data_IF_710003981023
#
_entry.id   IF_710003981023
#
_cell.length_a   1.000
_cell.length_b   1.000
_cell.length_c   1.000
_cell.angle_alpha   90.00
_cell.angle_beta   90.00
_cell.angle_gamma   90.00
#
_symmetry.space_group_name_H-M   'P 1'
#
loop_
_entity.id
_entity.type
_entity.pdbx_description
1 polymer ?
#
# COMPACT_ATOMS: atom_id res chain seq x y z
N UNK A 1 40.05 21.43 34.52
CA UNK A 1 40.07 19.93 34.23
C UNK A 1 40.05 19.89 33.00
N UNK A 2 40.38 18.75 31.95
CA UNK A 2 40.45 18.74 30.54
C UNK A 2 39.18 18.00 30.51
N UNK A 3 38.58 18.90 29.67
CA UNK A 3 37.20 18.08 29.05
C UNK A 3 37.04 16.41 28.63
N UNK A 4 36.62 15.70 29.19
CA UNK A 4 36.39 14.22 28.83
C UNK A 4 36.93 14.67 27.77
N UNK A 5 36.69 14.07 26.49
CA UNK A 5 36.74 13.37 24.47
C UNK A 5 35.21 12.94 24.41
N UNK A 6 34.81 13.49 24.01
CA UNK A 6 33.24 13.14 23.43
C UNK A 6 32.26 13.26 24.81
N UNK A 7 32.57 14.58 25.46
CA UNK A 7 30.94 15.12 25.96
C UNK A 7 30.11 15.28 25.54
N UNK A 8 30.35 16.44 24.43
CA UNK A 8 29.08 16.49 23.45
C UNK A 8 28.02 14.98 22.90
N UNK A 9 28.64 14.25 22.86
CA UNK A 9 28.53 12.70 22.28
C UNK A 9 27.51 12.02 22.98
N UNK A 10 28.07 12.61 24.72
CA UNK A 10 27.30 11.77 25.73
C UNK A 10 25.73 11.77 25.42
N UNK A 11 24.91 12.49 25.29
CA UNK A 11 23.74 12.54 25.16
C UNK A 11 22.92 11.76 23.94
N UNK A 12 23.53 12.00 23.19
CA UNK A 12 23.34 11.47 21.82
C UNK A 12 23.24 9.61 22.28
N UNK A 13 24.42 9.56 22.56
CA UNK A 13 24.51 8.00 22.90
C UNK A 13 23.27 7.53 24.38
N UNK A 14 23.54 8.15 25.28
CA UNK A 14 22.50 7.80 26.40
C UNK A 14 21.04 7.79 25.84
N UNK A 15 20.36 8.97 24.67
CA UNK A 15 19.36 8.90 24.29
C UNK A 15 19.09 7.66 23.22
N UNK A 16 20.07 7.37 22.26
CA UNK A 16 20.31 6.24 21.63
C UNK A 16 19.87 5.11 22.72
N UNK A 17 20.53 4.65 23.43
CA UNK A 17 20.36 3.87 24.35
C UNK A 17 18.95 3.03 24.71
N UNK A 18 18.50 4.80 25.58
CA UNK A 18 17.08 4.64 26.11
C UNK A 18 16.14 4.26 25.32
N UNK A 19 16.52 4.72 23.92
CA UNK A 19 15.24 4.60 23.08
C UNK A 19 15.69 2.77 22.43
N UNK A 20 16.83 2.13 22.08
CA UNK A 20 16.82 0.94 21.70
C UNK A 20 16.56 -0.21 22.81
N UNK A 21 16.93 0.37 24.45
CA UNK A 21 16.70 -0.30 25.37
C UNK A 21 15.48 -0.76 26.14
N UNK A 22 14.93 0.33 26.22
CA UNK A 22 13.54 0.37 26.83
C UNK A 22 11.91 0.84 26.09
N UNK A 23 10.87 -0.02 26.76
CA UNK A 23 9.52 0.51 26.36
C UNK A 23 8.82 0.08 27.63
N UNK A 24 7.45 -0.46 27.63
CA UNK A 24 6.63 -0.12 28.81
C UNK A 24 6.85 -1.34 29.62
N UNK A 25 7.56 -2.37 29.60
CA UNK A 25 8.22 -3.49 30.53
C UNK A 25 9.24 -3.51 30.82
N UNK A 26 10.34 -3.09 29.83
CA UNK A 26 11.85 -2.73 30.06
C UNK A 26 12.64 -1.44 30.28
N UNK A 27 13.20 -1.05 31.73
CA UNK A 27 13.65 -0.03 31.59
C UNK A 27 15.28 -0.36 31.99
N UNK A 28 16.03 0.74 32.11
CA UNK A 28 17.40 0.78 32.28
C UNK A 28 17.80 1.35 33.46
N UNK A 29 18.28 1.22 34.28
CA UNK A 29 19.29 1.10 35.52
C UNK A 29 20.30 2.28 35.11
N UNK A 30 21.09 3.09 36.14
CA UNK A 30 22.04 4.62 36.24
C UNK A 30 23.06 3.46 35.89
N UNK A 31 23.55 2.39 36.72
CA UNK A 31 24.93 1.46 36.15
C UNK A 31 24.73 1.17 34.79
N UNK A 32 23.80 0.30 34.13
CA UNK A 32 23.45 -0.11 33.14
C UNK A 32 24.04 1.35 31.80
N UNK A 33 23.55 2.18 32.10
CA UNK A 33 23.93 3.18 31.11
C UNK A 33 25.18 3.81 31.56
N UNK A 34 25.92 3.93 32.60
CA UNK A 34 27.43 3.76 33.14
C UNK A 34 28.40 3.06 32.06
N UNK A 35 27.96 1.62 32.44
CA UNK A 35 28.54 0.65 31.34
C UNK A 35 28.70 0.96 29.71
N UNK A 36 27.30 0.95 29.57
CA UNK A 36 27.03 1.41 27.79
C UNK A 36 28.11 2.64 27.51
N UNK A 37 27.77 3.61 28.22
CA UNK A 37 28.87 4.66 27.75
C UNK A 37 30.40 4.78 27.69
N UNK A 38 30.45 3.75 28.69
CA UNK A 38 31.71 3.53 29.04
C UNK A 38 32.45 2.73 27.66
N UNK A 39 31.58 1.77 27.71
CA UNK A 39 31.92 0.89 26.56
C UNK A 39 32.17 1.47 24.97
N UNK A 40 31.64 2.75 25.01
CA UNK A 40 31.68 3.83 23.73
C UNK A 40 32.99 4.65 24.25
N UNK A 41 33.49 4.67 25.27
CA UNK A 41 34.72 5.42 25.02
C UNK A 41 34.21 6.74 26.05
N UNK A 42 32.96 6.61 26.80
CA UNK A 42 32.39 7.98 27.42
C UNK A 42 33.08 7.87 28.91
N UNK A 43 33.05 8.43 29.74
CA UNK A 43 33.38 8.44 31.39
C UNK A 43 32.16 9.09 31.80
N UNK A 44 31.49 8.92 32.68
CA UNK A 44 30.25 9.33 33.18
C UNK A 44 29.70 8.90 34.30
N UNK A 45 29.34 9.83 35.50
CA UNK A 45 29.12 9.51 36.85
C UNK A 45 27.70 9.55 36.88
N UNK A 46 27.09 9.01 38.26
CA UNK A 46 26.33 9.02 38.31
C UNK A 46 25.29 10.26 38.70
N UNK A 47 25.85 11.33 39.29
CA UNK A 47 25.21 12.78 39.08
C UNK A 47 25.43 13.35 37.58
N UNK A 48 25.91 12.93 37.01
CA UNK A 48 26.45 13.41 35.94
C UNK A 48 25.13 13.00 34.70
N UNK A 49 24.50 11.59 35.06
CA UNK A 49 23.36 11.13 34.39
C UNK A 49 22.41 11.75 34.85
N UNK A 50 22.00 11.55 35.87
CA UNK A 50 21.01 12.11 36.33
C UNK A 50 20.36 13.93 35.49
N UNK A 51 21.60 14.45 35.76
CA UNK A 51 21.43 15.99 34.87
C UNK A 51 21.01 16.05 33.28
N UNK A 52 22.13 14.69 32.74
CA UNK A 52 21.69 14.32 31.44
C UNK A 52 20.20 14.24 31.33
N UNK A 53 20.04 13.27 31.38
CA UNK A 53 18.31 12.64 31.72
C UNK A 53 17.31 13.99 31.55
N UNK A 54 17.36 14.62 33.03
CA UNK A 54 16.61 16.20 33.02
C UNK A 54 16.79 17.11 31.83
N UNK A 55 18.07 17.15 31.50
CA UNK A 55 18.31 17.88 30.02
C UNK A 55 17.17 17.10 28.68
N UNK A 56 17.51 16.07 28.71
CA UNK A 56 16.54 15.69 27.50
C UNK A 56 15.11 15.60 27.96
N UNK A 57 14.61 15.62 28.99
CA UNK A 57 13.46 16.11 29.77
C UNK A 57 12.98 17.67 29.26
N UNK A 58 13.75 18.40 29.41
CA UNK A 58 13.77 19.78 29.47
C UNK A 58 13.69 20.16 27.69
N UNK A 59 14.41 19.79 27.02
CA UNK A 59 14.61 19.38 25.32
C UNK A 59 13.15 19.06 25.07
N UNK A 60 12.18 18.16 25.81
CA UNK A 60 10.92 17.62 25.63
C UNK A 60 10.73 15.79 24.99
N UNK A 61 11.78 15.38 25.70
CA UNK A 61 11.69 13.46 25.61
C UNK A 61 10.95 13.35 26.97
N UNK A 62 10.04 12.48 27.13
CA UNK A 62 9.19 12.06 28.18
C UNK A 62 9.84 10.68 29.05
N UNK A 63 10.95 10.99 29.73
CA UNK A 63 11.54 9.99 30.33
C UNK A 63 11.23 9.87 31.69
N UNK A 64 10.51 8.63 31.90
CA UNK A 64 10.04 8.30 33.30
C UNK A 64 11.24 7.27 34.02
N UNK A 65 11.10 7.64 35.44
CA UNK A 65 11.62 6.99 36.56
C UNK A 65 10.51 6.04 36.88
N UNK A 66 10.72 4.66 36.73
CA UNK A 66 10.17 3.93 37.50
C UNK A 66 10.97 3.04 38.65
N UNK A 67 9.78 2.91 40.31
CA UNK A 67 10.50 2.53 41.48
C UNK A 67 9.98 0.69 41.51
N UNK A 68 10.71 -0.07 42.18
CA UNK A 68 10.16 -1.45 42.67
C UNK A 68 11.15 -2.21 41.53
N UNK A 69 10.12 -3.44 41.65
CA UNK A 69 10.98 -4.47 40.77
C UNK A 69 11.49 -4.23 39.16
N UNK A 70 11.27 -3.37 38.70
CA UNK A 70 11.65 -2.52 37.64
C UNK A 70 12.07 -1.07 37.44
N UNK A 71 13.02 -0.86 38.61
CA UNK A 71 13.59 0.25 38.91
C UNK A 71 14.46 0.82 37.63
N UNK A 72 14.08 1.99 37.59
CA UNK A 72 14.93 2.30 36.26
C UNK A 72 14.17 3.44 35.29
N UNK A 73 14.92 3.69 34.16
CA UNK A 73 14.49 4.65 33.35
C UNK A 73 13.87 3.87 32.33
N UNK A 74 13.08 4.51 31.52
CA UNK A 74 12.10 4.38 30.26
C UNK A 74 11.72 5.40 29.50
N UNK A 75 11.92 5.46 28.02
CA UNK A 75 11.19 6.35 27.24
C UNK A 75 9.61 6.07 27.45
N UNK A 76 8.76 6.86 27.76
CA UNK A 76 7.35 6.87 27.59
C UNK A 76 6.67 7.59 26.11
N UNK A 77 7.22 8.54 25.68
CA UNK A 77 6.70 8.78 24.67
C UNK A 77 7.42 8.06 23.61
N UNK A 78 6.53 7.63 22.25
CA UNK A 78 7.61 7.20 20.85
C UNK A 78 6.77 7.89 19.68
N UNK A 79 7.31 8.26 19.28
CA UNK A 79 6.97 9.13 17.78
C UNK A 79 5.84 7.64 17.17
N UNK A 80 5.93 7.02 17.32
CA UNK A 80 4.98 5.32 16.73
C UNK A 80 4.97 4.31 18.38
N UNK A 81 3.91 4.00 18.47
CA UNK A 81 3.18 2.90 19.58
C UNK A 81 3.97 1.33 18.59
N UNK A 82 3.91 0.63 19.00
CA UNK A 82 3.70 -0.96 19.03
C UNK A 82 3.36 -1.55 18.27
N UNK A 83 1.55 -1.37 18.46
CA UNK A 83 0.58 -1.40 17.47
C UNK A 83 0.46 -0.76 16.06
N UNK A 84 1.04 0.35 15.81
CA UNK A 84 1.16 1.10 14.91
C UNK A 84 2.26 0.24 13.59
N UNK A 85 3.71 0.31 14.96
CA UNK A 85 4.60 -0.03 13.51
C UNK A 85 4.32 -1.67 13.05
N UNK A 86 3.60 -2.92 14.21
CA UNK A 86 3.02 -4.33 13.80
C UNK A 86 2.14 -3.65 12.35
N UNK A 87 1.13 -2.71 12.68
CA UNK A 87 0.34 -2.76 11.22
C UNK A 87 1.13 -2.10 10.14
N UNK A 88 2.17 -1.76 10.15
CA UNK A 88 3.14 -0.77 9.15
C UNK A 88 4.16 -2.28 8.93
N UNK A 89 4.64 -2.85 9.71
CA UNK A 89 5.15 -3.95 9.08
C UNK A 89 4.26 -4.83 8.37
N UNK A 90 2.56 -5.45 8.96
CA UNK A 90 2.12 -6.08 8.45
C UNK A 90 1.70 -5.55 6.56
N UNK A 91 1.55 -4.67 6.57
CA UNK A 91 1.22 -3.84 5.31
C UNK A 91 2.37 -3.79 4.12
N UNK A 92 3.46 -3.91 4.56
CA UNK A 92 4.59 -4.28 3.73
C UNK A 92 4.83 -5.64 3.48
N UNK A 93 4.68 -6.20 4.75
CA UNK A 93 5.11 -7.77 4.64
C UNK A 93 3.80 -8.36 3.73
N UNK A 94 2.33 -7.85 3.73
CA UNK A 94 1.04 -8.56 3.03
C UNK A 94 1.66 -7.98 1.12
N UNK A 95 1.79 -6.62 0.62
CA UNK A 95 2.30 -5.51 -0.45
C UNK A 95 2.98 -7.10 -1.08
N UNK A 96 1.59 -6.74 -2.51
CA UNK A 96 2.70 -7.96 -3.62
C UNK A 96 3.56 -6.90 -4.49
N UNK A 97 3.05 -5.83 -4.51
CA UNK A 97 4.10 -4.72 -4.88
C UNK A 97 5.70 -4.71 -4.62
N UNK A 98 5.77 -5.06 -3.60
CA UNK A 98 7.00 -4.66 -2.80
C UNK A 98 7.46 -5.70 -2.49
N UNK A 99 8.89 -6.02 -3.63
CA UNK A 99 9.59 -7.31 -3.31
C UNK A 99 9.81 -7.68 -2.10
N UNK A 100 10.85 -9.13 -2.39
CA UNK A 100 10.65 -9.72 -0.87
C UNK A 100 12.10 -9.10 -0.19
N UNK A 101 12.96 -8.78 -1.22
CA UNK A 101 14.04 -8.04 -0.58
C UNK A 101 13.75 -6.75 0.35
N UNK A 102 13.18 -6.47 -0.93
CA UNK A 102 12.36 -4.45 -0.38
C UNK A 102 11.74 -4.87 0.86
N UNK A 103 11.06 -5.59 1.11
CA UNK A 103 10.47 -5.64 1.89
C UNK A 103 11.12 -6.38 3.46
N UNK A 104 12.20 -6.89 3.02
CA UNK A 104 13.22 -6.91 4.61
C UNK A 104 13.74 -5.97 4.70
N UNK A 105 13.90 -5.45 4.04
CA UNK A 105 14.91 -4.14 4.11
C UNK A 105 13.80 -3.14 5.18
N UNK A 106 12.92 -2.60 4.53
CA UNK A 106 12.11 -1.57 4.87
C UNK A 106 11.37 -1.91 6.29
N UNK A 107 10.80 -3.49 6.50
CA UNK A 107 11.09 -4.34 7.87
C UNK A 107 12.23 -3.57 8.82
N UNK A 108 13.50 -3.97 8.79
CA UNK A 108 14.48 -3.84 9.42
C UNK A 108 14.50 -2.36 9.91
N UNK A 109 13.87 -1.37 8.95
CA UNK A 109 14.09 0.42 9.72
C UNK A 109 12.85 0.43 10.18
N UNK A 110 11.54 -0.22 9.99
CA UNK A 110 10.35 -0.08 10.78
C UNK A 110 10.56 -0.62 12.11
N UNK A 111 11.61 -2.04 12.03
CA UNK A 111 11.93 -2.07 13.47
C UNK A 111 13.16 -1.28 14.56
N UNK A 112 13.86 -0.58 13.72
CA UNK A 112 14.18 0.76 14.54
C UNK A 112 13.66 1.71 14.83
N UNK A 113 12.03 1.92 15.14
CA UNK A 113 11.36 2.62 15.80
C UNK A 113 10.90 2.38 16.86
N UNK A 114 10.97 0.77 17.38
CA UNK A 114 10.57 0.45 18.57
C UNK A 114 12.18 -0.11 19.31
N UNK A 115 11.77 -0.38 20.77
CA UNK A 115 12.63 -1.39 21.58
C UNK A 115 13.52 -2.40 20.94
N UNK A 116 14.37 -2.87 20.83
CA UNK A 116 15.19 -3.81 20.49
C UNK A 116 14.61 -5.58 21.16
N UNK A 117 13.40 -5.34 22.07
CA UNK A 117 12.45 -6.43 22.50
C UNK A 117 11.36 -6.32 22.25
N UNK A 118 10.74 -5.00 21.69
CA UNK A 118 9.56 -5.27 20.97
C UNK A 118 9.52 -5.36 19.33
N UNK A 119 10.79 -5.17 19.08
CA UNK A 119 11.38 -5.59 17.55
C UNK A 119 11.41 -7.30 17.52
N UNK A 120 12.16 -7.75 18.29
CA UNK A 120 11.39 -9.02 18.67
C UNK A 120 10.27 -9.79 18.39
N UNK A 121 9.02 -8.97 18.71
CA UNK A 121 7.88 -9.13 19.14
C UNK A 121 7.08 -8.97 17.19
N UNK A 122 7.54 -8.06 16.35
CA UNK A 122 7.48 -7.85 15.25
C UNK A 122 7.28 -9.30 14.28
N UNK A 123 8.77 -10.02 14.35
CA UNK A 123 8.94 -10.65 13.75
C UNK A 123 8.38 -12.36 13.52
N UNK A 124 7.59 -12.56 14.54
CA UNK A 124 6.96 -13.53 14.63
C UNK A 124 5.32 -13.60 14.29
N UNK A 125 4.77 -12.49 13.74
CA UNK A 125 3.44 -12.56 13.83
C UNK A 125 2.44 -12.87 13.22
N UNK A 126 3.04 -12.66 11.79
CA UNK A 126 2.07 -12.43 10.46
C UNK A 126 2.81 -13.67 9.61
N UNK A 127 2.66 -14.57 9.52
CA UNK A 127 2.85 -15.89 8.46
C UNK A 127 1.47 -15.02 6.96
N UNK A 128 2.36 -14.16 6.55
CA UNK A 128 1.51 -13.83 4.96
C UNK A 128 1.69 -15.27 4.07
N UNK A 129 1.00 -16.35 3.71
CA UNK A 129 0.75 -17.25 3.24
C UNK A 129 1.67 -16.97 1.66
N UNK A 130 2.39 -17.60 1.29
CA UNK A 130 3.03 -17.51 -0.17
C UNK A 130 2.36 -16.63 -1.25
N UNK A 131 2.48 -15.12 -0.75
CA UNK A 131 1.97 -14.62 -1.73
C UNK A 131 3.26 -14.26 -2.99
N UNK A 132 2.84 -14.22 -3.95
CA UNK A 132 3.85 -13.65 -5.51
C UNK A 132 3.77 -12.46 -5.33
N UNK A 133 5.13 -12.27 -4.96
CA UNK A 133 5.50 -10.80 -4.47
C UNK A 133 6.43 -10.48 -5.90
N UNK A 134 6.16 -9.22 -6.74
CA UNK A 134 6.81 -8.53 -7.64
C UNK A 134 8.27 -8.88 -7.96
N UNK A 135 8.93 -9.36 -9.11
CA UNK A 135 10.63 -9.35 -9.01
C UNK A 135 10.69 -7.81 -9.71
N UNK A 136 9.89 -6.84 -9.80
CA UNK A 136 10.60 -5.99 -9.98
C UNK A 136 11.02 -5.08 -9.53
N UNK A 137 12.54 -4.57 -8.74
CA UNK A 137 12.98 -3.56 -7.88
C UNK A 137 13.01 -2.23 -8.15
N UNK A 138 12.64 -2.24 -9.44
CA UNK A 138 12.68 -0.60 -9.49
C UNK A 138 11.41 0.14 -9.45
N UNK A 139 10.36 -1.08 -9.13
CA UNK A 139 9.12 -0.46 -8.76
C UNK A 139 8.80 1.04 -8.20
N UNK A 140 9.37 1.31 -7.02
CA UNK A 140 9.06 2.18 -6.28
C UNK A 140 9.57 3.72 -6.80
N UNK A 141 11.09 3.38 -7.63
CA UNK A 141 11.44 4.53 -8.37
C UNK A 141 10.79 5.04 -9.61
N UNK A 142 10.15 4.05 -9.66
CA UNK A 142 8.90 4.38 -11.23
C UNK A 142 7.67 4.33 -10.77
N UNK A 143 7.38 4.95 -9.33
CA UNK A 143 6.54 5.47 -8.98
C UNK A 143 7.11 7.05 -8.55
N UNK A 144 7.69 7.07 -8.23
CA UNK A 144 8.85 8.42 -7.92
C UNK A 144 8.69 9.20 -9.22
N UNK A 145 9.35 8.64 -10.13
CA UNK A 145 9.66 9.07 -11.31
C UNK A 145 7.88 9.78 -11.61
N UNK A 146 7.15 9.03 -12.15
CA UNK A 146 5.46 8.92 -12.49
C UNK A 146 5.12 10.26 -11.65
N UNK A 147 5.38 10.24 -10.08
CA UNK A 147 4.79 11.26 -9.14
C UNK A 147 5.53 12.84 -9.11
N UNK A 148 7.19 12.66 -9.52
CA UNK A 148 7.82 13.87 -9.61
C UNK A 148 7.22 14.46 -11.50
N UNK A 149 7.03 13.64 -12.71
CA UNK A 149 6.73 13.99 -13.66
C UNK A 149 5.17 14.64 -13.69
N UNK A 150 4.19 13.96 -13.14
CA UNK A 150 3.20 14.39 -12.87
C UNK A 150 2.66 16.15 -12.14
N UNK A 151 3.87 16.37 -11.46
CA UNK A 151 4.01 17.67 -10.61
C UNK A 151 4.83 18.54 -11.55
N UNK A 152 5.90 18.27 -11.96
CA UNK A 152 6.36 18.93 -13.00
C UNK A 152 6.10 19.25 -14.58
N UNK A 153 4.68 18.51 -14.44
CA UNK A 153 3.61 18.53 -15.85
C UNK A 153 4.27 18.29 -17.04
N UNK A 154 5.02 17.08 -16.62
CA UNK A 154 6.23 16.74 -18.09
C UNK A 154 5.69 14.76 -18.34
N UNK A 155 5.63 14.81 -19.75
CA UNK A 155 5.39 13.29 -20.05
C UNK A 155 6.72 12.06 -19.69
N UNK A 156 5.75 10.78 -19.53
CA UNK A 156 6.67 9.62 -19.86
C UNK A 156 6.97 8.82 -20.80
N UNK A 157 8.48 8.15 -20.59
CA UNK A 157 8.34 6.92 -21.65
C UNK A 157 8.73 5.88 -21.35
N UNK A 158 8.46 4.84 -21.12
CA UNK A 158 8.66 3.32 -20.95
C UNK A 158 8.25 2.28 -22.04
N UNK A 159 9.19 0.73 -21.53
CA UNK A 159 9.11 -0.35 -22.38
C UNK A 159 8.48 -0.64 -21.22
N UNK A 160 6.51 -1.26 -21.86
CA UNK A 160 5.73 -2.13 -21.31
C UNK A 160 5.63 -3.56 -21.70
N UNK A 161 5.75 -4.70 -20.75
CA UNK A 161 5.96 -5.95 -21.00
C UNK A 161 4.60 -7.05 -20.71
N UNK A 162 4.83 -8.22 -20.87
CA UNK A 162 3.83 -9.08 -20.24
C UNK A 162 4.57 -10.41 -20.39
N UNK A 163 3.89 -11.54 -19.90
CA UNK A 163 4.76 -13.09 -19.39
C UNK A 163 4.62 -13.34 -20.69
N UNK A 164 4.86 -14.36 -21.04
CA UNK A 164 4.92 -15.16 -22.12
C UNK A 164 4.62 -16.57 -21.09
N UNK A 165 4.31 -17.57 -21.58
CA UNK A 165 3.78 -18.99 -21.10
C UNK A 165 5.25 -19.63 -20.85
N UNK A 166 6.68 -19.38 -21.03
CA UNK A 166 7.68 -19.74 -20.62
C UNK A 166 8.27 -18.83 -19.47
N UNK A 167 7.22 -17.75 -18.96
CA UNK A 167 7.09 -16.66 -17.95
C UNK A 167 8.36 -16.04 -17.85
N UNK A 168 8.63 -15.54 -19.05
CA UNK A 168 9.77 -14.57 -20.01
C UNK A 168 9.06 -13.32 -19.99
N UNK A 169 9.75 -12.02 -19.68
CA UNK A 169 9.12 -10.64 -19.99
C UNK A 169 9.26 -10.62 -21.17
N UNK A 170 8.12 -10.41 -22.28
CA UNK A 170 8.02 -10.06 -23.61
C UNK A 170 7.50 -8.47 -23.85
N UNK A 171 8.39 -7.72 -24.08
CA UNK A 171 8.21 -6.21 -24.41
C UNK A 171 6.78 -6.09 -25.49
N UNK A 172 6.01 -5.44 -25.82
CA UNK A 172 4.76 -4.92 -25.92
C UNK A 172 5.57 -4.08 -27.32
N UNK A 173 4.73 -3.98 -28.39
CA UNK A 173 5.00 -2.99 -29.39
C UNK A 173 6.40 -3.34 -30.21
N UNK A 174 6.51 -4.88 -30.20
CA UNK A 174 7.98 -5.03 -30.88
C UNK A 174 9.45 -3.77 -30.32
N UNK A 175 8.61 -3.87 -28.49
CA UNK A 175 10.19 -2.89 -28.06
C UNK A 175 9.99 -1.48 -28.09
N UNK A 176 9.11 -1.00 -28.76
CA UNK A 176 9.09 0.72 -28.93
C UNK A 176 8.63 1.03 -27.72
N UNK A 177 9.12 2.25 -27.21
CA UNK A 177 8.69 3.36 -26.12
C UNK A 177 7.30 3.33 -26.43
N UNK A 178 6.60 3.37 -25.01
CA UNK A 178 4.75 3.88 -24.56
C UNK A 178 5.57 5.48 -24.04
N UNK A 179 4.88 6.39 -24.94
CA UNK A 179 4.89 8.06 -24.46
C UNK A 179 3.62 8.73 -24.11
N UNK A 180 3.72 8.79 -22.81
CA UNK A 180 1.88 8.99 -22.33
C UNK A 180 1.67 10.36 -21.29
N UNK A 181 1.29 11.00 -21.54
CA UNK A 181 0.80 12.41 -20.42
C UNK A 181 0.33 11.01 -18.94
N UNK A 182 1.08 11.47 -18.22
CA UNK A 182 0.62 10.78 -16.81
C UNK A 182 -0.26 11.95 -15.38
N UNK A 183 -1.44 10.98 -15.78
CA UNK A 183 -2.03 12.02 -14.65
C UNK A 183 -2.79 11.72 -13.22
N UNK A 184 -2.46 10.13 -13.09
CA UNK A 184 -3.28 9.84 -12.19
C UNK A 184 -2.38 8.76 -11.24
N UNK A 185 -2.42 8.81 -10.15
CA UNK A 185 -1.58 6.48 -10.07
C UNK A 185 -2.95 6.94 -8.73
N UNK A 186 -3.19 5.38 -9.16
CA UNK A 186 -4.22 4.64 -8.02
C UNK A 186 -4.27 3.94 -8.19
N UNK A 187 -4.20 3.03 -6.74
CA UNK A 187 -4.14 1.95 -6.09
C UNK A 187 -5.48 0.72 -6.24
N UNK A 188 -5.03 -0.43 -7.44
CA UNK A 188 -6.01 -1.18 -7.21
C UNK A 188 -5.69 -2.75 -7.06
N UNK A 189 -6.16 -4.07 -6.34
CA UNK A 189 -6.06 -5.05 -6.49
C UNK A 189 -4.60 -5.13 -5.72
N UNK A 190 -4.29 -4.51 -5.09
CA UNK A 190 -2.74 -4.66 -4.53
C UNK A 190 -2.04 -4.06 -5.71
N UNK A 191 -1.79 -3.12 -6.46
CA UNK A 191 -1.41 -2.76 -7.56
C UNK A 191 -0.94 -1.43 -7.65
N UNK A 192 -0.09 -0.41 -8.06
CA UNK A 192 -0.20 0.86 -8.88
C UNK A 192 -0.22 0.62 -10.30
N UNK A 193 -1.40 1.12 -10.48
CA UNK A 193 -1.96 1.86 -12.12
C UNK A 193 -1.91 2.96 -12.17
N UNK A 194 -0.96 3.57 -13.20
CA UNK A 194 -1.15 5.28 -13.85
C UNK A 194 -2.01 5.02 -15.13
N UNK A 195 -3.17 6.12 -14.42
CA UNK A 195 -3.99 6.62 -15.66
C UNK A 195 -3.11 7.62 -16.22
N UNK A 196 -3.02 7.58 -17.67
CA UNK A 196 -2.11 8.10 -18.47
C UNK A 196 -3.16 8.88 -19.77
N UNK A 197 -3.09 9.71 -20.12
CA UNK A 197 -3.31 10.02 -21.67
C UNK A 197 -2.54 9.42 -22.80
N UNK A 198 -3.01 8.40 -23.87
CA UNK A 198 -1.90 7.98 -24.86
C UNK A 198 -2.41 8.88 -26.23
N UNK A 199 -1.81 9.45 -26.67
CA UNK A 199 -1.91 10.53 -27.56
C UNK A 199 -2.02 9.83 -29.09
N UNK A 200 -1.38 8.61 -28.85
CA UNK A 200 -1.45 7.81 -30.23
C UNK A 200 -2.96 7.02 -30.39
N UNK A 201 -3.44 7.07 -29.00
CA UNK A 201 -4.56 6.46 -29.44
C UNK A 201 -5.81 7.74 -29.01
N UNK A 202 -4.92 8.63 -28.60
CA UNK A 202 -6.26 9.51 -28.46
C UNK A 202 -7.26 9.70 -27.31
N UNK A 203 -6.56 9.27 -26.13
CA UNK A 203 -7.90 8.43 -24.91
C UNK A 203 -6.80 8.22 -23.92
N UNK A 204 -7.68 8.12 -22.68
CA UNK A 204 -6.88 8.00 -21.13
C UNK A 204 -7.21 6.34 -21.59
N UNK A 205 -5.51 6.03 -20.75
CA UNK A 205 -5.67 4.49 -20.78
C UNK A 205 -4.90 4.12 -19.13
N UNK A 206 -4.62 2.91 -19.09
CA UNK A 206 -4.31 2.86 -17.56
C UNK A 206 -3.14 1.55 -17.71
N UNK A 207 -2.09 1.83 -17.03
CA UNK A 207 -0.96 1.15 -16.93
C UNK A 207 -0.60 0.23 -15.81
N UNK A 208 -0.25 -0.82 -15.69
CA UNK A 208 0.44 -1.00 -14.19
C UNK A 208 1.69 -1.18 -14.15
N UNK A 209 2.18 0.01 -13.14
CA UNK A 209 3.78 0.37 -13.28
C UNK A 209 4.40 -0.65 -12.96
N UNK A 210 4.31 -1.79 -12.53
CA UNK A 210 5.05 -2.81 -11.98
C UNK A 210 5.05 -3.67 -13.49
N UNK A 211 4.64 -3.86 -14.20
CA UNK A 211 4.82 -3.74 -15.96
C UNK A 211 5.52 -3.08 -16.66
N UNK A 212 6.18 -2.03 -16.09
CA UNK A 212 6.93 -0.46 -16.82
C UNK A 212 8.57 -1.00 -16.75
N UNK A 213 9.14 -1.44 -17.78
CA UNK A 213 10.62 -1.19 -17.53
C UNK A 213 11.10 0.36 -17.98
N UNK A 214 12.39 0.67 -17.90
CA UNK A 214 13.41 1.91 -18.21
C UNK A 214 12.65 3.04 -18.25
N UNK A 215 11.83 3.52 -17.21
CA UNK A 215 10.95 4.33 -17.07
C UNK A 215 11.88 5.81 -16.84
N UNK A 216 11.08 6.73 -17.57
CA UNK A 216 11.87 8.03 -17.53
C UNK A 216 10.99 9.30 -18.00
N UNK A 217 11.03 10.40 -17.24
CA UNK A 217 10.65 11.99 -17.77
C UNK A 217 10.96 11.80 -19.20
N UNK A 218 10.08 12.99 -19.81
CA UNK A 218 10.54 13.70 -20.95
C UNK A 218 10.28 14.79 -21.00
N UNK A 219 10.93 15.94 -21.68
CA UNK A 219 10.87 17.34 -21.45
C UNK A 219 10.00 17.50 -22.71
N UNK A 220 8.70 17.51 -22.27
CA UNK A 220 7.50 17.62 -22.68
C UNK A 220 6.33 17.81 -22.08
N UNK A 221 5.70 18.71 -22.12
CA UNK A 221 4.39 19.20 -21.39
C UNK A 221 3.25 18.21 -21.57
N UNK A 222 2.45 17.45 -20.49
CA UNK A 222 1.71 16.79 -20.89
C UNK A 222 0.26 17.20 -21.61
N UNK A 223 -0.23 15.96 -22.09
CA UNK A 223 -1.35 16.72 -23.05
C UNK A 223 -2.59 15.65 -22.63
N UNK A 224 -3.94 15.97 -22.91
CA UNK A 224 -5.47 15.06 -22.31
C UNK A 224 -5.52 16.19 -20.96
N UNK A 225 -5.88 17.24 -20.68
CA UNK A 225 -6.57 17.54 -19.38
C UNK A 225 -7.72 17.53 -19.83
N UNK A 226 -8.15 18.08 -20.89
CA UNK A 226 -9.60 17.90 -20.96
C UNK A 226 -10.10 16.66 -20.67
N UNK A 227 -9.76 15.77 -21.26
CA UNK A 227 -10.05 14.15 -20.73
C UNK A 227 -9.99 13.49 -19.46
N UNK A 228 -8.55 14.08 -18.86
CA UNK A 228 -8.56 13.62 -17.25
C UNK A 228 -10.14 14.80 -16.59
N UNK A 229 -9.97 15.90 -16.88
CA UNK A 229 -11.05 16.71 -15.94
C UNK A 229 -12.37 16.16 -16.14
N UNK A 230 -12.50 15.52 -17.09
CA UNK A 230 -14.02 14.76 -17.60
C UNK A 230 -14.05 13.31 -17.03
N UNK A 231 -12.99 12.86 -16.43
CA UNK A 231 -13.19 12.06 -15.17
C UNK A 231 -13.42 12.09 -13.62
N UNK A 232 -14.67 11.01 -13.54
CA UNK A 232 -14.86 11.33 -12.17
C UNK A 232 -14.02 10.64 -11.44
N UNK A 233 -12.98 11.01 -10.59
CA UNK A 233 -11.82 10.32 -10.25
C UNK A 233 -12.25 9.81 -8.95
N UNK A 234 -13.26 10.47 -8.30
CA UNK A 234 -14.13 9.66 -6.80
C UNK A 234 -14.81 8.24 -7.23
N UNK A 235 -15.41 8.33 -8.29
CA UNK A 235 -15.95 6.81 -8.42
C UNK A 235 -15.51 5.85 -9.37
N UNK A 236 -14.02 6.47 -9.77
CA UNK A 236 -13.27 5.96 -10.74
C UNK A 236 -13.08 4.42 -10.31
N UNK A 237 -12.40 4.10 -9.20
CA UNK A 237 -12.21 2.76 -8.97
C UNK A 237 -13.05 2.11 -8.63
N UNK A 238 -14.29 2.77 -7.93
CA UNK A 238 -15.45 1.83 -7.56
C UNK A 238 -15.91 1.33 -9.08
N UNK A 239 -15.68 2.62 -9.85
CA UNK A 239 -16.88 1.55 -10.79
C UNK A 239 -16.16 0.95 -11.90
N UNK A 240 -14.93 0.87 -11.84
CA UNK A 240 -13.87 -0.29 -12.94
C UNK A 240 -14.09 -1.19 -11.70
N UNK A 241 -14.01 -2.48 -12.52
CA UNK A 241 -13.34 -3.96 -12.09
C UNK A 241 -12.12 -4.49 -12.27
N UNK A 242 -10.97 -4.34 -11.51
CA UNK A 242 -9.29 -4.50 -11.70
C UNK A 242 -8.97 -3.84 -12.96
N UNK A 243 -9.31 -2.18 -12.85
CA UNK A 243 -9.34 -1.50 -13.69
C UNK A 243 -9.20 -1.43 -15.05
N UNK A 244 -9.76 -2.76 -15.39
CA UNK A 244 -10.15 -2.79 -16.99
C UNK A 244 -11.31 -2.11 -17.48
N UNK A 245 -11.09 -1.44 -18.51
CA UNK A 245 -12.16 -0.09 -19.14
C UNK A 245 -13.45 -0.82 -19.47
N UNK A 246 -14.76 -0.36 -19.35
CA UNK A 246 -16.03 -0.81 -20.55
C UNK A 246 -16.96 0.50 -20.28
N UNK A 247 -17.59 0.55 -20.86
CA UNK A 247 -18.68 1.65 -20.99
C UNK A 247 -19.77 1.16 -20.13
N UNK A 248 -19.65 3.04 -19.30
CA UNK A 248 -20.31 3.38 -17.47
C UNK A 248 -21.74 3.17 -18.14
N UNK A 249 -22.30 1.79 -17.45
CA UNK A 249 -23.75 1.60 -17.31
C UNK A 249 -24.33 1.91 -15.76
N UNK A 250 -25.29 2.27 -15.41
CA UNK A 250 -26.18 1.91 -14.52
C UNK A 250 -26.75 1.38 -14.75
N UNK A 251 -26.31 -0.03 -13.40
CA UNK A 251 -26.95 -1.36 -13.30
C UNK A 251 -28.23 -1.52 -12.45
N UNK A 252 -29.23 -2.55 -12.20
CA UNK A 252 -29.96 -2.65 -10.83
C UNK A 252 -29.35 -4.57 -10.69
N UNK A 253 -28.97 -4.31 -9.84
CA UNK A 253 -28.36 -5.78 -9.11
C UNK A 253 -29.82 -6.31 -8.10
N UNK A 254 -30.43 -7.31 -8.27
CA UNK A 254 -31.31 -7.89 -7.51
C UNK A 254 -30.44 -9.35 -6.59
N UNK A 255 -30.61 -9.07 -5.28
CA UNK A 255 -29.18 -9.93 -4.54
C UNK A 255 -30.67 -10.08 -3.09
N UNK A 256 -29.68 -11.15 -2.68
CA UNK A 256 -30.58 -12.07 -1.40
C UNK A 256 -29.72 -10.81 -0.48
N UNK A 257 -30.40 -10.51 0.82
CA UNK A 257 -30.73 -9.65 2.32
C UNK A 257 -28.99 -10.32 2.34
N UNK A 258 -28.41 -11.49 2.30
CA UNK A 258 -27.00 -11.86 3.15
C UNK A 258 -26.37 -11.35 2.22
N UNK A 259 -26.12 -10.88 0.78
CA UNK A 259 -25.69 -10.29 0.49
C UNK A 259 -25.33 -8.50 0.60
N UNK A 260 -26.02 -7.99 1.75
CA UNK A 260 -25.80 -6.11 1.99
C UNK A 260 -24.28 -5.82 2.01
N UNK A 261 -23.63 -7.04 2.38
CA UNK A 261 -22.18 -6.49 2.82
C UNK A 261 -21.21 -6.26 1.92
N UNK A 262 -21.61 -7.40 1.21
CA UNK A 262 -20.79 -7.65 -0.14
C UNK A 262 -20.98 -6.36 -1.22
N UNK A 263 -22.19 -6.01 -0.88
CA UNK A 263 -22.51 -4.71 -2.06
C UNK A 263 -22.16 -3.65 -1.34
N UNK A 264 -21.86 -3.40 -0.04
CA UNK A 264 -21.80 -1.93 0.57
C UNK A 264 -19.86 -2.17 0.59
N UNK A 265 -19.72 -3.37 0.40
CA UNK A 265 -17.85 -3.41 0.71
C UNK A 265 -17.65 -2.67 -0.88
N UNK A 266 -18.38 -3.12 -1.84
CA UNK A 266 -18.24 -3.45 -3.01
C UNK A 266 -18.11 -1.45 -3.78
N UNK A 267 -19.41 -1.08 -3.51
CA UNK A 267 -19.58 -0.27 -4.09
C UNK A 267 -19.69 1.28 -3.10
N UNK A 268 -19.18 0.94 -1.78
CA UNK A 268 -19.49 1.81 -0.91
C UNK A 268 -21.11 1.91 0.00
N UNK A 269 -20.85 2.89 1.09
CA UNK A 269 -21.98 2.66 2.07
C UNK A 269 -23.16 3.57 1.44
N UNK A 270 -22.73 4.65 0.63
CA UNK A 270 -23.84 5.19 -0.43
C UNK A 270 -24.27 4.62 -1.57
N UNK A 271 -24.72 3.60 -1.72
CA UNK A 271 -25.10 3.00 -2.74
C UNK A 271 -26.52 2.68 -2.46
N UNK A 272 -27.14 2.93 -3.68
CA UNK A 272 -28.95 3.07 -3.25
C UNK A 272 -29.32 1.71 -2.94
N UNK A 273 -29.78 0.77 -2.03
CA UNK A 273 -30.44 0.42 -1.90
C UNK A 273 -31.80 0.29 -1.38
N UNK A 274 -32.61 -1.03 -1.89
CA UNK A 274 -34.13 -0.76 -1.02
C UNK A 274 -34.52 -2.14 -1.06
N UNK A 275 -35.03 -2.64 0.21
CA UNK A 275 -35.92 -3.99 0.08
C UNK A 275 -36.60 -4.36 -0.89
N UNK A 276 -36.61 -5.08 -2.14
CA UNK A 276 -37.84 -5.63 -2.64
C UNK A 276 -38.47 -6.44 -2.62
N UNK A 277 -38.24 -7.89 -1.14
CA UNK A 277 -39.23 -8.28 -0.95
C UNK A 277 -38.61 -9.42 0.35
N UNK A 278 -39.26 -9.75 1.20
CA UNK A 278 -38.66 -10.54 2.14
C UNK A 278 -37.27 -11.22 2.43
N UNK A 279 -36.35 -11.94 1.23
CA UNK A 279 -35.55 -12.00 1.12
C UNK A 279 -34.26 -11.75 0.33
N UNK A 280 -34.97 -10.72 -0.27
CA UNK A 280 -34.55 -9.66 -1.45
C UNK A 280 -34.01 -8.37 -1.20
N UNK A 281 -32.84 -7.70 -1.38
CA UNK A 281 -32.70 -6.27 -1.83
C UNK A 281 -32.93 -5.80 -3.53
N UNK A 282 -32.68 -4.90 -3.61
CA UNK A 282 -32.41 -4.11 -4.97
C UNK A 282 -31.44 -2.97 -4.52
N UNK A 283 -30.27 -3.12 -5.24
CA UNK A 283 -29.31 -2.14 -5.16
C UNK A 283 -29.04 -1.48 -6.99
N UNK A 284 -29.11 -0.02 -7.15
CA UNK A 284 -28.51 0.44 -7.80
C UNK A 284 -27.38 0.99 -8.34
N UNK A 285 -26.11 0.25 -8.87
CA UNK A 285 -24.87 0.65 -8.89
C UNK A 285 -24.32 0.99 -10.87
N UNK A 286 -23.24 2.14 -10.69
CA UNK A 286 -22.81 2.62 -11.73
C UNK A 286 -21.40 1.75 -12.02
N UNK A 287 -21.56 1.22 -13.13
CA UNK A 287 -20.91 -0.02 -13.13
C UNK A 287 -19.78 0.12 -14.95
N UNK A 288 -18.16 0.12 -15.14
CA UNK A 288 -17.95 0.24 -16.18
C UNK A 288 -18.24 -1.44 -16.38
N UNK A 289 -18.88 -2.05 -17.75
CA UNK A 289 -19.54 -3.21 -17.78
C UNK A 289 -18.15 -4.11 -18.83
N UNK A 290 -17.84 -5.02 -18.25
CA UNK A 290 -16.48 -5.42 -18.00
C UNK A 290 -16.80 -7.16 -18.18
N UNK A 291 -15.42 -7.93 -19.00
CA UNK A 291 -15.42 -9.06 -18.33
C UNK A 291 -15.17 -9.47 -17.05
N UNK A 292 -14.44 -8.33 -16.05
CA UNK A 292 -14.15 -8.84 -15.07
C UNK A 292 -15.56 -8.57 -13.81
N UNK A 293 -16.38 -7.47 -14.60
CA UNK A 293 -17.78 -7.17 -13.17
C UNK A 293 -18.58 -8.26 -13.52
N UNK A 294 -18.76 -9.24 -14.90
CA UNK A 294 -19.20 -10.49 -15.62
C UNK A 294 -18.77 -11.88 -14.58
N UNK A 295 -17.36 -11.55 -14.60
CA UNK A 295 -16.61 -12.81 -13.44
C UNK A 295 -16.92 -12.26 -12.19
N UNK A 296 -16.94 -10.86 -11.60
CA UNK A 296 -17.03 -11.19 -10.49
C UNK A 296 -18.81 -11.52 -10.23
N UNK A 297 -19.95 -10.89 -10.80
CA UNK A 297 -21.59 -11.22 -10.59
C UNK A 297 -21.09 -13.21 -10.52
N UNK A 298 -20.35 -13.81 -11.56
CA UNK A 298 -20.45 -15.34 -11.87
C UNK A 298 -19.83 -16.13 -10.40
N UNK A 299 -18.71 -14.81 -9.99
CA UNK A 299 -18.07 -15.71 -8.47
C UNK A 299 -19.24 -15.17 -7.50
N UNK A 300 -20.48 -15.14 -7.36
CA UNK A 300 -21.25 -14.44 -6.34
C UNK A 300 -22.37 -15.63 -6.53
N UNK A 301 -22.34 -16.29 -7.73
CA UNK A 301 -23.24 -17.73 -8.26
C UNK A 301 -25.01 -16.92 -8.38
N UNK A 302 -25.73 -17.69 -8.09
CA UNK A 302 -27.04 -17.09 -7.76
C UNK A 302 -27.78 -15.69 -7.01
N UNK A 303 -26.82 -15.57 -6.13
CA UNK A 303 -27.04 -15.01 -5.01
C UNK A 303 -27.32 -13.07 -5.64
N UNK A 304 -26.73 -12.74 -6.33
CA UNK A 304 -26.46 -11.69 -6.74
C UNK A 304 -27.39 -12.07 -8.54
N UNK A 305 -28.20 -10.78 -8.90
CA UNK A 305 -28.31 -11.18 -10.22
C UNK A 305 -28.27 -9.38 -10.81
N UNK A 306 -28.17 -8.98 -12.09
CA UNK A 306 -28.17 -8.24 -13.11
C UNK A 306 -29.88 -8.33 -13.50
N UNK A 307 -30.31 -7.36 -13.05
CA UNK A 307 -31.68 -7.31 -13.97
C UNK A 307 -32.01 -5.67 -14.94
N UNK A 308 -31.24 -4.99 -14.91
CA UNK A 308 -31.01 -3.84 -15.86
C UNK A 308 -29.99 -3.17 -16.19
N UNK A 309 -29.83 -2.50 -16.93
CA UNK A 309 -30.68 -2.48 -18.26
C UNK A 309 -30.57 -3.85 -19.00
N UNK A 310 -31.57 -4.29 -19.89
CA UNK A 310 -31.37 -5.55 -20.52
C UNK A 310 -30.87 -5.82 -21.52
N UNK A 311 -29.29 -4.35 -21.70
CA UNK A 311 -28.15 -5.02 -22.85
C UNK A 311 -27.20 -5.21 -21.81
N UNK A 312 -27.28 -5.47 -20.45
CA UNK A 312 -25.95 -5.82 -19.86
C UNK A 312 -26.40 -7.38 -19.63
N UNK A 313 -28.03 -7.66 -19.69
CA UNK A 313 -28.21 -8.72 -18.99
C UNK A 313 -27.95 -9.52 -20.36
N UNK A 314 -28.12 -9.20 -21.33
CA UNK A 314 -28.29 -10.11 -22.55
C UNK A 314 -26.41 -10.14 -22.57
N UNK A 315 -26.15 -9.25 -22.62
CA UNK A 315 -24.35 -9.49 -22.59
C UNK A 315 -24.04 -10.51 -21.38
N UNK A 316 -24.52 -10.58 -20.19
CA UNK A 316 -23.89 -11.32 -19.11
C UNK A 316 -24.56 -12.83 -19.57
N UNK A 317 -25.47 -12.79 -19.90
CA UNK A 317 -26.13 -14.16 -20.27
C UNK A 317 -25.32 -14.50 -21.58
N UNK A 318 -24.66 -14.15 -22.50
CA UNK A 318 -23.89 -14.43 -23.92
C UNK A 318 -22.14 -14.91 -23.06
N UNK A 319 -21.72 -14.19 -22.50
CA UNK A 319 -20.73 -14.42 -21.72
C UNK A 319 -20.51 -15.54 -21.15
N UNK A 320 -21.99 -15.98 -20.14
CA UNK A 320 -22.12 -17.36 -19.32
C UNK A 320 -22.08 -18.56 -20.46
N UNK A 321 -22.60 -18.40 -21.29
CA UNK A 321 -23.20 -19.20 -22.42
C UNK A 321 -20.98 -19.50 -23.03
N UNK A 322 -20.52 -18.77 -23.28
CA UNK A 322 -19.56 -18.75 -23.77
C UNK A 322 -18.49 -19.61 -23.20
N UNK A 323 -18.41 -19.29 -21.35
CA UNK A 323 -17.43 -19.95 -20.76
C UNK A 323 -18.68 -21.77 -20.57
N UNK A 324 -19.91 -21.79 -20.85
CA UNK A 324 -20.36 -22.93 -20.78
C UNK A 324 -20.21 -24.15 -22.19
N UNK A 325 -19.74 -23.28 -22.63
CA UNK A 325 -19.45 -23.53 -24.24
C UNK A 325 -17.89 -23.91 -24.78
N UNK A 326 -17.01 -23.59 -23.62
CA UNK A 326 -15.76 -23.84 -23.63
C UNK A 326 -15.14 -24.69 -23.09
N UNK A 327 -16.66 -25.32 -22.30
CA UNK A 327 -16.19 -26.65 -21.28
C UNK A 327 -16.53 -28.07 -22.18
N UNK A 328 -18.14 -27.64 -22.75
CA UNK A 328 -18.59 -29.00 -23.79
C UNK A 328 -17.98 -29.35 -25.07
N UNK A 329 -17.89 -28.28 -25.42
CA UNK A 329 -16.22 -28.43 -26.87
C UNK A 329 -15.07 -28.86 -26.71
N UNK A 330 -14.72 -29.57 -25.23
CA UNK A 330 -13.47 -30.13 -24.74
C UNK A 330 -14.07 -31.58 -24.97
N UNK A 331 -14.82 -31.99 -25.18
CA UNK A 331 -15.87 -33.61 -24.77
C UNK A 331 -15.63 -33.71 -26.27
#
# INVERSE_FOLDING_TARGET
MPKSVNQKQKLLFLLDYLRQNTDETHTVTTPQIIDHLAANGIRAERKSIYNDIQTLCDYGYDIIRTEGAHAGYRIADRTFELPEVKLLVDLVQSSKFITTKKSRQLIGKLEQLVSKNDAKKLQRQVVVADRNKTSNEKIYYSVDVIHSAIAENRQIRFHYFDWNVRKEMQLRKDGRFYQVSPWLLTWDDENYYLVAYDADAGKMKHYRVDKMLDLTAVDQARCGRTDYEQMDIASYSRKNFGMFAGEETTVQLLCDTSMTGVIIDRFGASVAMRPYDETHILARAQVAVSPQFFGWLAGLSTHIRVISPDSVVNEYQIFLQEILRSYTDMQ
#
